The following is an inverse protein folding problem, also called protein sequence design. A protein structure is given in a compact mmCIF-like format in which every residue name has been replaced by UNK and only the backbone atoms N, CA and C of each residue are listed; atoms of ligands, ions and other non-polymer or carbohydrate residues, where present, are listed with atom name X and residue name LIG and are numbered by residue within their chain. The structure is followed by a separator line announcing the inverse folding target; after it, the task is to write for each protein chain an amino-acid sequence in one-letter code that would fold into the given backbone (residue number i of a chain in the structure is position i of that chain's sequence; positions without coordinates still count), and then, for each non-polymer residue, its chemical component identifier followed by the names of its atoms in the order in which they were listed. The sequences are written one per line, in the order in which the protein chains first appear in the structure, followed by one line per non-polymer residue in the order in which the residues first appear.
data_IF_951413507072
#
_entry.id   IF_951413507072
#
_cell.length_a   1.000
_cell.length_b   1.000
_cell.length_c   1.000
_cell.angle_alpha   90.00
_cell.angle_beta   90.00
_cell.angle_gamma   90.00
#
_symmetry.space_group_name_H-M   'P 1'
#
loop_
_entity.id
_entity.type
_entity.pdbx_description
1 polymer ?
#
# COMPACT_ATOMS: atom_id res chain seq x y z
N UNK A 1 -23.62 -15.53 -11.66
CA UNK A 1 -22.90 -14.50 -11.29
C UNK A 1 -23.56 -13.04 -11.39
N UNK A 2 -24.53 -12.79 -11.30
CA UNK A 2 -25.14 -11.23 -11.39
C UNK A 2 -26.32 -10.84 -10.32
N UNK A 3 -25.60 -10.06 -9.45
CA UNK A 3 -26.08 -9.31 -8.52
C UNK A 3 -26.11 -7.88 -9.27
N UNK A 4 -27.14 -7.17 -8.36
CA UNK A 4 -27.50 -5.87 -9.07
C UNK A 4 -27.37 -4.58 -8.16
N UNK A 5 -25.89 -4.23 -7.43
CA UNK A 5 -25.89 -3.83 -6.56
C UNK A 5 -27.21 -2.36 -6.40
N UNK A 6 -27.56 -1.66 -7.20
CA UNK A 6 -28.39 -0.96 -7.75
C UNK A 6 -29.56 -0.68 -7.73
N UNK A 7 -30.05 -1.72 -8.01
CA UNK A 7 -31.22 -2.69 -8.39
C UNK A 7 -32.03 -3.67 -6.45
N UNK A 8 -31.26 -4.50 -6.42
CA UNK A 8 -31.24 -5.33 -5.71
C UNK A 8 -30.86 -4.52 -4.03
N UNK A 9 -31.89 -4.55 -3.40
CA UNK A 9 -32.30 -3.74 -2.33
C UNK A 9 -31.43 -5.21 -1.07
N UNK A 10 -30.52 -4.62 -0.79
CA UNK A 10 -29.63 -4.99 0.43
C UNK A 10 -30.95 -4.96 1.43
N UNK A 11 -31.21 -6.36 1.92
CA UNK A 11 -31.80 -6.18 3.41
C UNK A 11 -31.02 -7.21 4.63
N UNK A 12 -30.42 -6.59 5.22
CA UNK A 12 -29.70 -6.95 6.54
C UNK A 12 -29.84 -8.69 7.02
N UNK A 13 -31.36 -9.24 6.73
CA UNK A 13 -31.93 -10.77 6.67
C UNK A 13 -31.21 -11.05 6.43
N UNK A 14 -30.77 -11.50 4.69
CA UNK A 14 -30.31 -11.99 3.83
C UNK A 14 -28.51 -11.65 3.99
N UNK A 15 -28.27 -10.88 5.14
CA UNK A 15 -26.34 -10.69 4.85
C UNK A 15 -26.22 -12.26 5.73
N UNK A 16 -27.00 -11.21 7.21
CA UNK A 16 -26.29 -13.03 8.16
C UNK A 16 -26.58 -14.44 7.53
N UNK A 17 -27.46 -14.72 6.94
CA UNK A 17 -27.88 -15.87 6.22
C UNK A 17 -27.10 -16.19 5.33
N UNK A 18 -26.66 -15.34 4.43
CA UNK A 18 -25.58 -15.43 2.85
C UNK A 18 -24.11 -16.19 3.95
N UNK A 19 -23.87 -14.97 4.77
CA UNK A 19 -22.65 -15.26 5.68
C UNK A 19 -22.56 -16.89 6.71
N UNK A 20 -23.92 -16.89 6.99
CA UNK A 20 -23.88 -18.41 7.77
C UNK A 20 -23.87 -19.82 6.52
N UNK A 21 -24.54 -19.44 5.52
CA UNK A 21 -24.53 -20.18 4.60
C UNK A 21 -22.91 -20.44 3.67
N UNK A 22 -22.20 -19.51 3.65
CA UNK A 22 -20.99 -19.61 3.49
C UNK A 22 -19.82 -20.35 4.41
N UNK A 23 -20.25 -19.98 5.92
CA UNK A 23 -19.53 -20.29 6.81
C UNK A 23 -19.82 -22.26 6.87
N UNK A 24 -21.20 -22.54 6.88
CA UNK A 24 -21.51 -23.43 6.64
C UNK A 24 -20.61 -24.57 5.59
N UNK A 25 -20.54 -23.41 4.02
CA UNK A 25 -19.96 -24.41 2.85
C UNK A 25 -18.51 -24.32 3.19
N UNK A 26 -17.43 -23.19 3.90
CA UNK A 26 -16.39 -23.32 4.19
C UNK A 26 -16.18 -24.32 4.43
N UNK A 27 -16.81 -24.35 5.69
CA UNK A 27 -16.28 -25.41 6.85
C UNK A 27 -16.38 -26.74 5.75
N UNK A 28 -17.16 -27.06 5.11
CA UNK A 28 -16.97 -28.71 4.29
C UNK A 28 -15.95 -28.76 3.36
N UNK A 29 -15.42 -27.49 2.68
CA UNK A 29 -14.58 -27.30 1.68
C UNK A 29 -13.09 -27.15 1.91
N UNK A 30 -13.45 -26.38 3.31
CA UNK A 30 -11.63 -26.52 3.87
C UNK A 30 -11.04 -27.83 4.94
N UNK A 31 -12.12 -28.92 4.75
CA UNK A 31 -11.48 -29.65 5.21
C UNK A 31 -10.60 -31.53 4.03
N UNK A 32 -10.58 -30.03 2.81
CA UNK A 32 -9.68 -31.08 1.57
C UNK A 32 -9.16 -29.77 0.65
N UNK A 33 -9.13 -28.62 0.75
CA UNK A 33 -8.66 -27.51 -0.09
C UNK A 33 -7.39 -26.88 0.72
N UNK A 34 -6.04 -27.24 0.14
CA UNK A 34 -5.08 -26.59 0.13
C UNK A 34 -4.93 -24.99 -0.55
N UNK A 35 -4.30 -24.31 0.41
CA UNK A 35 -4.29 -22.78 -0.04
C UNK A 35 -4.27 -22.51 -1.83
N UNK A 36 -5.06 -21.33 -2.16
CA UNK A 36 -5.27 -20.99 -3.42
C UNK A 36 -3.41 -20.56 -3.84
N UNK A 37 -3.17 -21.10 -4.74
CA UNK A 37 -1.41 -20.37 -5.09
C UNK A 37 -1.23 -18.96 -4.83
N UNK A 38 -1.91 -17.71 -5.29
CA UNK A 38 -1.84 -16.45 -4.89
C UNK A 38 -1.84 -16.13 -4.04
N UNK A 39 -2.24 -17.01 -2.63
CA UNK A 39 -2.38 -16.56 -1.37
C UNK A 39 -1.51 -16.80 -0.35
N UNK A 40 -0.31 -18.31 -1.27
CA UNK A 40 0.74 -19.13 -0.98
C UNK A 40 1.30 -17.71 -1.37
N UNK A 41 1.30 -17.18 -2.19
CA UNK A 41 2.37 -16.13 -2.79
C UNK A 41 2.50 -14.76 -2.10
N UNK A 42 1.24 -14.23 -1.64
CA UNK A 42 0.80 -13.05 -0.95
C UNK A 42 1.43 -13.34 0.52
N UNK A 43 1.21 -14.40 1.01
CA UNK A 43 1.73 -14.61 2.39
C UNK A 43 3.39 -15.10 2.29
N UNK A 44 3.78 -15.38 1.27
CA UNK A 44 5.28 -15.81 1.11
C UNK A 44 6.07 -14.61 1.11
N UNK A 45 5.27 -12.86 0.36
CA UNK A 45 5.73 -11.82 0.12
C UNK A 45 5.93 -11.21 1.32
N UNK A 46 4.86 -11.65 2.65
CA UNK A 46 4.84 -10.50 3.76
C UNK A 46 5.97 -11.65 5.19
N UNK A 47 6.37 -13.11 4.49
CA UNK A 47 7.37 -13.67 5.44
C UNK A 47 8.32 -13.03 5.08
N UNK A 48 8.62 -12.50 3.67
CA UNK A 48 9.92 -11.33 3.39
C UNK A 48 10.02 -10.54 3.57
N UNK A 49 8.72 -9.48 4.31
CA UNK A 49 8.54 -8.36 4.97
C UNK A 49 8.83 -8.54 6.47
N UNK A 50 8.44 -9.40 6.95
CA UNK A 50 8.57 -9.87 8.53
C UNK A 50 10.25 -9.81 8.62
N UNK A 51 10.57 -10.52 7.67
CA UNK A 51 12.60 -10.69 7.94
C UNK A 51 13.20 -8.99 8.17
N UNK A 52 12.26 -7.77 7.50
CA UNK A 52 12.59 -6.66 7.43
C UNK A 52 12.46 -6.07 8.70
N UNK A 53 10.96 -6.70 9.17
CA UNK A 53 10.55 -5.89 10.23
C UNK A 53 10.99 -6.19 11.72
N UNK A 54 11.50 -7.39 11.79
CA UNK A 54 11.93 -8.16 13.06
C UNK A 54 13.37 -7.32 13.30
N UNK A 55 13.40 -6.10 13.59
CA UNK A 55 14.81 -5.33 14.31
C UNK A 55 13.96 -5.72 15.35
N UNK A 56 14.18 -6.30 16.70
CA UNK A 56 13.64 -5.78 18.20
C UNK A 56 14.56 -4.94 17.91
N UNK A 57 14.25 -3.33 18.79
CA UNK A 57 15.02 -2.69 19.42
C UNK A 57 15.74 -3.16 20.78
N UNK A 58 16.73 -2.85 21.02
CA UNK A 58 18.16 -3.50 21.73
C UNK A 58 18.15 -4.87 22.43
N UNK A 59 19.60 -5.18 22.40
CA UNK A 59 20.33 -5.26 23.01
C UNK A 59 20.47 -7.09 23.58
N UNK A 60 21.13 -7.98 22.84
CA UNK A 60 21.86 -8.64 22.95
C UNK A 60 23.00 -9.50 21.93
N UNK A 61 24.08 -9.06 21.59
CA UNK A 61 25.28 -9.63 21.15
C UNK A 61 25.29 -11.04 20.85
N UNK A 62 26.48 -11.91 20.18
CA UNK A 62 27.17 -11.85 19.31
C UNK A 62 27.33 -12.42 17.74
N UNK A 63 28.05 -11.73 16.51
CA UNK A 63 28.51 -12.09 15.80
C UNK A 63 28.41 -12.82 14.12
N UNK A 64 27.02 -12.97 14.05
CA UNK A 64 26.90 -13.34 12.84
C UNK A 64 25.50 -13.24 12.09
N UNK A 65 25.57 -11.78 11.28
CA UNK A 65 25.61 -11.60 10.12
C UNK A 65 25.77 -10.38 9.35
N UNK A 66 27.07 -10.22 8.46
CA UNK A 66 27.42 -9.21 7.57
C UNK A 66 27.52 -8.10 8.32
N UNK A 67 28.96 -7.78 9.11
CA UNK A 67 29.67 -6.99 9.26
C UNK A 67 30.35 -6.30 8.10
N UNK A 68 29.89 -5.38 7.27
CA UNK A 68 30.33 -4.80 6.16
C UNK A 68 30.99 -3.72 7.32
N UNK A 69 32.57 -3.93 7.26
CA UNK A 69 33.46 -2.61 8.03
C UNK A 69 32.33 -1.49 8.18
N UNK A 70 31.67 -1.21 9.04
CA UNK A 70 30.94 -0.02 9.55
C UNK A 70 32.35 0.85 9.90
N UNK A 71 32.17 2.33 9.64
CA UNK A 71 33.49 3.17 9.49
C UNK A 71 33.33 3.07 11.46
N UNK A 72 35.03 2.58 11.30
CA UNK A 72 35.23 2.89 12.81
C UNK A 72 35.14 4.12 13.91
N UNK A 73 34.59 4.51 14.39
CA UNK A 73 34.78 5.60 15.53
C UNK A 73 35.96 6.08 16.28
N UNK A 74 36.50 4.46 16.61
CA UNK A 74 37.69 4.89 17.35
C UNK A 74 38.87 5.59 16.71
N UNK A 75 38.73 5.62 14.96
CA UNK A 75 39.61 6.69 14.48
C UNK A 75 39.31 8.65 15.42
N UNK A 76 38.12 8.39 15.58
CA UNK A 76 37.32 9.57 16.05
C UNK A 76 37.29 9.77 18.02
N UNK A 77 38.12 9.11 18.54
CA UNK A 77 38.16 8.68 19.92
C UNK A 77 39.25 9.12 20.29
N UNK A 78 39.63 10.28 21.13
CA UNK A 78 40.63 11.56 21.76
C UNK A 78 41.43 10.91 22.79
N UNK A 79 42.07 9.34 22.64
CA UNK A 79 42.64 8.81 23.39
C UNK A 79 44.10 9.83 23.93
N UNK A 80 44.48 9.23 25.24
CA UNK A 80 45.30 10.59 26.01
C UNK A 80 46.73 10.42 24.87
N UNK A 81 46.77 9.73 24.21
CA UNK A 81 48.85 9.70 23.46
C UNK A 81 48.29 10.33 21.87
N UNK A 82 48.50 11.75 21.95
CA UNK A 82 48.55 12.46 20.34
C UNK A 82 49.25 12.18 18.98
N UNK A 83 49.41 11.10 19.10
CA UNK A 83 50.31 11.05 17.70
C UNK A 83 50.19 11.89 16.77
N UNK A 84 51.54 12.83 16.21
CA UNK A 84 51.38 13.24 15.40
C UNK A 84 50.09 13.27 13.63
N UNK A 85 50.28 12.03 13.60
CA UNK A 85 49.01 11.65 12.49
C UNK A 85 47.90 11.87 13.00
N UNK A 86 47.32 11.70 14.17
CA UNK A 86 45.93 11.88 14.93
C UNK A 86 45.94 13.65 14.94
N UNK A 87 46.55 14.22 15.09
CA UNK A 87 46.50 15.14 14.94
C UNK A 87 46.05 16.00 13.54
N UNK A 88 47.07 15.40 12.62
CA UNK A 88 47.25 16.04 10.85
C UNK A 88 45.54 15.64 10.74
N UNK A 89 45.01 14.69 10.98
CA UNK A 89 43.89 13.77 10.54
C UNK A 89 42.76 14.84 11.43
N UNK A 90 43.23 15.33 11.99
CA UNK A 90 42.15 15.67 12.93
C UNK A 90 42.23 17.79 12.27
N UNK A 91 43.05 18.44 12.10
CA UNK A 91 43.63 19.28 10.85
C UNK A 91 42.93 19.17 9.35
N UNK A 92 43.08 18.13 8.85
CA UNK A 92 42.45 18.10 8.08
C UNK A 92 40.89 17.64 7.99
N UNK A 93 40.41 17.50 8.64
CA UNK A 93 38.54 17.57 9.06
C UNK A 93 38.46 18.59 9.62
N UNK A 94 39.13 19.16 10.21
CA UNK A 94 38.43 21.10 10.66
C UNK A 94 38.75 21.29 9.72
N UNK A 95 39.65 21.76 8.17
CA UNK A 95 39.89 22.25 7.25
C UNK A 95 38.74 21.84 6.44
N UNK A 96 38.20 20.47 5.84
CA UNK A 96 36.97 20.15 5.45
C UNK A 96 35.72 20.93 6.04
N UNK A 97 35.43 21.07 7.27
CA UNK A 97 34.14 21.58 7.77
C UNK A 97 34.05 22.79 7.87
N UNK A 98 35.20 23.45 7.73
CA UNK A 98 35.57 25.30 7.14
C UNK A 98 35.10 25.41 6.27
N UNK A 99 35.35 24.95 5.29
CA UNK A 99 35.14 24.73 3.53
C UNK A 99 34.02 25.03 3.59
N UNK A 100 33.22 23.66 4.39
CA UNK A 100 32.15 22.98 3.85
C UNK A 100 30.97 24.41 4.32
N UNK A 101 31.41 24.64 5.89
CA UNK A 101 30.60 26.23 6.27
C UNK A 101 30.46 27.10 5.24
N UNK A 102 31.93 27.81 5.41
CA UNK A 102 32.33 28.77 4.69
C UNK A 102 31.89 29.22 3.49
N UNK A 103 31.94 28.09 2.21
CA UNK A 103 32.23 28.35 0.84
C UNK A 103 30.90 27.35 0.07
N UNK A 104 30.87 25.85 0.93
CA UNK A 104 29.89 25.30 -0.30
C UNK A 104 28.45 25.63 0.49
N UNK A 105 27.93 25.50 1.98
CA UNK A 105 26.28 25.43 1.67
C UNK A 105 25.59 27.09 2.02
N UNK A 106 26.47 27.93 1.87
CA UNK A 106 25.93 29.29 1.65
C UNK A 106 25.63 29.52 0.09
N UNK A 107 26.48 29.07 -0.45
CA UNK A 107 26.30 29.41 -2.57
C UNK A 107 25.09 27.67 -2.58
N UNK A 108 24.86 26.84 -1.95
CA UNK A 108 24.25 25.74 -2.49
C UNK A 108 22.91 25.30 -1.81
N UNK A 109 23.02 25.49 -0.19
CA UNK A 109 21.63 25.13 0.31
C UNK A 109 20.41 25.86 0.19
N UNK A 110 20.55 27.21 0.00
CA UNK A 110 19.53 27.89 -0.21
C UNK A 110 18.91 27.09 -1.94
N UNK A 111 19.86 27.19 -2.67
CA UNK A 111 19.02 27.36 -4.21
C UNK A 111 18.74 25.34 -3.79
N UNK A 112 19.08 24.73 -3.34
CA UNK A 112 18.51 23.46 -3.32
C UNK A 112 17.67 23.39 -2.33
N UNK A 113 17.48 24.15 -1.52
CA UNK A 113 16.23 24.01 -0.84
C UNK A 113 14.72 24.16 -1.44
N UNK A 114 14.52 25.64 -2.26
CA UNK A 114 14.25 26.02 -3.38
C UNK A 114 13.67 25.05 -4.16
N UNK A 115 14.45 24.62 -4.84
CA UNK A 115 14.26 23.64 -5.83
C UNK A 115 13.80 22.13 -5.54
N UNK A 116 14.28 21.65 -4.33
CA UNK A 116 13.60 21.04 -3.81
C UNK A 116 11.86 21.17 -3.31
N UNK A 117 12.04 22.37 -2.51
CA UNK A 117 10.19 22.49 -2.75
C UNK A 117 9.14 22.58 -3.74
N UNK A 118 9.87 23.30 -4.71
CA UNK A 118 8.98 23.15 -5.70
C UNK A 118 9.05 22.02 -6.42
N UNK A 119 9.79 20.98 -6.85
CA UNK A 119 9.67 19.47 -6.68
C UNK A 119 8.69 18.90 -6.17
N UNK A 120 8.53 19.04 -4.89
CA UNK A 120 7.42 18.59 -3.89
C UNK A 120 6.23 19.39 -4.00
N UNK A 121 6.17 20.63 -4.61
CA UNK A 121 5.22 21.01 -4.83
C UNK A 121 4.38 20.88 -6.29
N UNK A 122 5.19 20.28 -7.50
CA UNK A 122 4.73 19.88 -8.49
C UNK A 122 4.21 18.66 -8.41
N UNK A 123 5.28 17.69 -7.88
CA UNK A 123 4.68 16.40 -7.45
C UNK A 123 2.87 16.59 -7.08
N UNK A 124 3.43 17.13 -5.58
CA UNK A 124 1.71 17.40 -4.66
C UNK A 124 0.73 17.96 -5.85
N UNK A 125 0.71 18.34 -7.00
CA UNK A 125 -0.40 19.33 -7.89
C UNK A 125 -0.66 17.92 -8.90
N UNK A 126 0.13 17.17 -9.24
CA UNK A 126 0.04 16.01 -10.19
C UNK A 126 -0.27 14.93 -9.61
N UNK A 127 -0.32 14.23 -8.40
CA UNK A 127 -0.74 13.45 -7.38
C UNK A 127 -1.98 14.26 -7.44
N UNK A 128 -2.65 14.97 -6.51
CA UNK A 128 -3.75 15.63 -6.77
C UNK A 128 -4.99 15.71 -9.01
N UNK A 129 -4.12 15.97 -8.95
CA UNK A 129 -4.93 15.86 -10.54
C UNK A 129 -5.47 14.73 -10.60
N UNK A 130 -4.05 13.49 -10.75
CA UNK A 130 -4.16 12.46 -10.83
C UNK A 130 -5.44 11.57 -9.94
N UNK A 131 -5.48 11.70 -8.88
CA UNK A 131 -6.83 11.55 -8.26
C UNK A 131 -8.05 11.92 -8.43
N UNK A 132 -8.15 13.41 -8.93
CA UNK A 132 -9.27 13.78 -9.60
C UNK A 132 -9.84 13.16 -10.34
N UNK A 133 -8.87 12.91 -11.05
CA UNK A 133 -9.52 11.85 -12.72
C UNK A 133 -9.84 10.67 -12.23
N UNK A 134 -9.21 9.73 -11.27
CA UNK A 134 -9.67 8.90 -11.07
C UNK A 134 -10.59 8.91 -10.48
N UNK A 135 -11.33 9.65 -9.44
CA UNK A 135 -12.32 9.99 -8.65
C UNK A 135 -13.40 10.06 -9.82
N UNK A 136 -13.49 11.24 -10.87
CA UNK A 136 -14.37 11.76 -11.82
C UNK A 136 -14.33 9.94 -12.74
N UNK A 137 -13.38 8.96 -13.21
CA UNK A 137 -13.58 8.08 -13.98
C UNK A 137 -14.82 6.99 -12.65
N UNK A 138 -14.58 6.72 -11.64
CA UNK A 138 -14.99 6.12 -10.68
C UNK A 138 -16.73 6.45 -10.97
N UNK A 139 -16.98 7.36 -10.70
CA UNK A 139 -18.06 8.00 -10.75
C UNK A 139 -18.37 8.17 -11.92
N UNK A 140 -18.48 8.11 -13.11
CA UNK A 140 -18.84 7.75 -14.35
C UNK A 140 -19.08 6.44 -14.74
N UNK A 141 -18.20 5.90 -14.31
CA UNK A 141 -18.30 4.11 -13.72
C UNK A 141 -19.67 3.78 -13.65
N UNK A 142 -19.72 4.14 -12.14
CA UNK A 142 -21.01 3.96 -11.53
C UNK A 142 -22.10 3.91 -12.11
N UNK A 143 -22.28 5.68 -12.29
CA UNK A 143 -23.45 5.99 -13.15
C UNK A 143 -23.43 5.02 -14.04
N UNK A 144 -22.61 4.44 -15.07
CA UNK A 144 -22.73 3.73 -16.14
C UNK A 144 -23.46 2.21 -15.88
N UNK A 145 -22.86 1.68 -14.84
CA UNK A 145 -23.51 0.82 -13.65
C UNK A 145 -25.14 0.80 -13.48
N UNK A 146 -25.19 1.95 -13.26
CA UNK A 146 -26.48 2.06 -12.61
C UNK A 146 -27.69 2.47 -13.78
N UNK A 147 -26.83 2.95 -14.56
CA UNK A 147 -28.14 2.92 -15.89
C UNK A 147 -28.46 1.73 -16.20
N UNK A 148 -26.93 1.20 -16.60
CA UNK A 148 -27.56 -0.62 -17.18
C UNK A 148 -28.21 -1.53 -16.27
N UNK A 149 -28.25 -1.37 -14.80
CA UNK A 149 -28.74 -2.13 -14.40
C UNK A 149 -30.51 -1.69 -14.20
N UNK A 150 -30.42 -0.48 -14.27
CA UNK A 150 -31.91 -0.14 -14.13
C UNK A 150 -32.50 -0.10 -15.38
N UNK A 151 -32.07 -0.45 -16.48
CA UNK A 151 -32.59 -1.01 -18.21
C UNK A 151 -33.03 -2.32 -17.83
N UNK A 152 -31.70 -3.30 -17.83
CA UNK A 152 -31.97 -4.09 -17.59
C UNK A 152 -32.93 -4.98 -16.42
N UNK A 153 -33.22 -4.24 -15.28
CA UNK A 153 -34.59 -4.10 -14.38
C UNK A 153 -35.74 -4.20 -15.24
N UNK A 154 -36.02 -3.28 -15.56
CA UNK A 154 -37.49 -2.80 -16.61
C UNK A 154 -37.36 -3.81 -17.37
N UNK A 155 -36.19 -4.88 -18.12
CA UNK A 155 -36.40 -5.64 -19.22
C UNK A 155 -37.09 -7.01 -18.07
N UNK A 156 -36.62 -7.36 -17.31
CA UNK A 156 -36.49 -8.68 -16.21
C UNK A 156 -38.00 -8.50 -15.33
N UNK A 157 -38.28 -7.17 -14.86
CA UNK A 157 -39.83 -7.20 -14.82
C UNK A 157 -40.58 -7.00 -15.96
N UNK A 158 -40.47 -6.93 -17.06
CA UNK A 158 -41.23 -7.25 -18.07
C UNK A 158 -41.19 -8.90 -18.14
N UNK A 159 -40.21 -9.43 -18.33
CA UNK A 159 -40.58 -10.78 -18.61
C UNK A 159 -41.00 -11.76 -17.23
N UNK A 160 -40.82 -10.84 -16.12
CA UNK A 160 -41.59 -11.66 -15.13
C UNK A 160 -43.14 -11.38 -14.86
N UNK A 161 -43.43 -10.43 -15.68
CA UNK A 161 -44.95 -10.47 -15.93
C UNK A 161 -45.21 -11.20 -17.30
N UNK A 162 -44.77 -11.45 -18.04
CA UNK A 162 -45.17 -12.59 -19.16
C UNK A 162 -44.53 -13.86 -18.60
N UNK A 163 -43.86 -13.90 -18.03
CA UNK A 163 -43.73 -15.28 -17.14
C UNK A 163 -45.46 -15.79 -16.46
N UNK A 164 -45.32 -14.98 -15.49
CA UNK A 164 -46.51 -14.85 -14.68
C UNK A 164 -47.73 -15.23 -15.39
N UNK A 165 -48.49 -13.94 -16.57
CA UNK A 165 -49.02 -14.34 -17.58
C UNK A 165 -49.24 -15.82 -18.10
N UNK A 166 -48.46 -16.10 -18.56
CA UNK A 166 -48.44 -17.59 -19.34
C UNK A 166 -48.65 -18.35 -18.21
N UNK A 167 -48.15 -18.81 -16.91
CA UNK A 167 -48.10 -19.31 -15.52
C UNK A 167 -49.80 -19.71 -15.55
N UNK A 168 -50.36 -18.26 -15.37
CA UNK A 168 -51.65 -18.52 -15.16
C UNK A 168 -52.31 -18.94 -16.89
N UNK A 169 -52.33 -18.61 -17.59
CA UNK A 169 -52.44 -19.72 -18.55
C UNK A 169 -52.90 -20.91 -18.88
N UNK A 170 -51.50 -21.33 -18.49
CA UNK A 170 -51.54 -22.95 -18.37
C UNK A 170 -51.93 -23.41 -17.16
N UNK A 171 -52.57 -22.90 -15.97
CA UNK A 171 -52.96 -23.25 -14.89
C UNK A 171 -54.89 -23.12 -15.36
N UNK A 172 -55.57 -22.55 -15.95
CA UNK A 172 -56.71 -22.48 -16.77
C UNK A 172 -57.02 -23.19 -17.96
#
# INVERSE_FOLDING_TARGET
MSFLPFVDVEEVEYQEQIEKLYEETREQVMDGAEMHPEVVKMLAVSELDERKRAMPDDCDDPDSKRKQPRISLQRYSIDEGSSVESLMINEAYLRHQELVLKELLPKTMMNQWIINNECMKDDGQHLQETMDRQLKQIVDLNKHRERLQMEGNVTLQELEKQWHNQLIKNLQ
#
